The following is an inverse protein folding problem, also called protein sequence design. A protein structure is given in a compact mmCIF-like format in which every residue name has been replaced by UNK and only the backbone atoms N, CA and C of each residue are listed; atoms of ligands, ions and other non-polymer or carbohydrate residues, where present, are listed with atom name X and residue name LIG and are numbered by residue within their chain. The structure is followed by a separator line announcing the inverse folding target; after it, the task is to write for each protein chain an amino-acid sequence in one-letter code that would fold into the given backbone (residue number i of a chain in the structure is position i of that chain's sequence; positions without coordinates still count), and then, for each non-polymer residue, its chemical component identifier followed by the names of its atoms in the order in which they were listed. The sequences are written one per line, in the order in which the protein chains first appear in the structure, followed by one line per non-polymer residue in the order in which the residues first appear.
data_IF_407611297366
#
_entry.id   IF_407611297366
#
_cell.length_a   1.000
_cell.length_b   1.000
_cell.length_c   1.000
_cell.angle_alpha   90.00
_cell.angle_beta   90.00
_cell.angle_gamma   90.00
#
_symmetry.space_group_name_H-M   'P 1'
#
loop_
_entity.id
_entity.type
_entity.pdbx_description
1 polymer ?
#
# COMPACT_ATOMS: atom_id res chain seq x y z
N UNK A 1 3.93 -21.26 -9.00
CA UNK A 1 4.45 -20.31 -8.12
C UNK A 1 3.25 -18.87 -8.61
N UNK A 2 2.22 -19.51 -7.37
CA UNK A 2 0.97 -18.19 -7.40
C UNK A 2 2.08 -16.94 -6.50
N UNK A 3 1.74 -16.20 -7.41
CA UNK A 3 2.00 -14.56 -6.69
C UNK A 3 0.77 -14.19 -6.27
N UNK A 4 0.64 -15.00 -5.10
CA UNK A 4 -0.98 -14.45 -4.54
C UNK A 4 -0.59 -13.64 -3.28
N UNK A 5 -1.21 -12.65 -3.73
CA UNK A 5 -1.36 -11.42 -2.14
C UNK A 5 -2.00 -12.16 -1.14
N UNK A 6 -1.28 -12.64 0.09
CA UNK A 6 -2.45 -12.87 1.16
C UNK A 6 -3.46 -11.63 1.56
N UNK A 7 -4.80 -12.56 1.81
CA UNK A 7 -6.04 -12.03 1.72
C UNK A 7 -5.86 -10.77 2.81
N UNK A 8 -4.91 -10.55 3.89
CA UNK A 8 -5.09 -9.78 4.80
C UNK A 8 -4.57 -8.40 4.03
N UNK A 9 -3.95 -8.39 3.00
CA UNK A 9 -3.24 -6.97 2.26
C UNK A 9 -4.45 -6.55 1.43
N UNK A 10 -5.38 -7.05 1.04
CA UNK A 10 -6.34 -6.67 0.16
C UNK A 10 -7.21 -6.00 1.76
N UNK A 11 -7.72 -6.90 2.81
CA UNK A 11 -8.63 -6.03 3.83
C UNK A 11 -8.17 -4.68 4.02
N UNK A 12 -6.72 -4.57 4.39
CA UNK A 12 -6.09 -3.06 4.28
C UNK A 12 -6.17 -2.14 3.40
N UNK A 13 -6.04 -2.92 2.08
CA UNK A 13 -6.94 -2.26 0.62
C UNK A 13 -7.81 -1.91 0.57
N UNK A 14 -8.88 -2.09 1.07
CA UNK A 14 -10.14 -2.39 1.02
C UNK A 14 -11.03 -1.17 2.27
N UNK A 15 -9.98 -1.11 3.16
CA UNK A 15 -9.90 -0.38 4.87
C UNK A 15 -9.26 1.05 3.81
N UNK A 16 -8.04 0.98 3.53
CA UNK A 16 -7.76 2.35 2.65
C UNK A 16 -8.59 2.73 1.53
N UNK A 17 -9.46 2.20 1.01
CA UNK A 17 -10.35 2.38 -0.26
C UNK A 17 -11.70 3.04 0.90
N UNK A 18 -12.31 2.91 1.77
CA UNK A 18 -13.32 3.33 2.71
C UNK A 18 -12.46 5.06 2.99
N UNK A 19 -11.43 5.11 3.19
CA UNK A 19 -10.91 6.13 3.73
C UNK A 19 -10.69 7.26 3.02
N UNK A 20 -9.70 6.76 1.84
CA UNK A 20 -9.82 7.18 0.60
C UNK A 20 -10.73 8.78 -0.03
N UNK A 21 -9.19 9.64 -0.20
CA UNK A 21 -10.69 10.82 -0.96
C UNK A 21 -10.80 10.23 -2.43
N UNK A 22 -10.23 9.60 -3.46
CA UNK A 22 -10.03 8.92 -4.44
C UNK A 22 -11.04 7.84 -4.22
N UNK A 23 -12.04 7.61 -4.72
CA UNK A 23 -12.47 5.99 -5.29
C UNK A 23 -11.38 5.33 -6.04
N UNK A 24 -11.01 4.14 -5.21
CA UNK A 24 -9.98 2.78 -5.86
C UNK A 24 -11.10 1.95 -6.52
N UNK A 25 -10.76 1.59 -7.84
CA UNK A 25 -11.57 0.44 -8.72
C UNK A 25 -10.52 -0.67 -8.50
N UNK A 26 -11.15 -1.91 -9.02
CA UNK A 26 -10.77 -3.18 -8.53
C UNK A 26 -9.54 -3.70 -9.06
N UNK A 27 -9.07 -2.89 -10.46
CA UNK A 27 -7.57 -2.42 -11.02
C UNK A 27 -6.71 -2.25 -9.62
N UNK A 28 -6.97 -1.24 -9.68
CA UNK A 28 -6.54 -0.30 -8.19
C UNK A 28 -6.48 -1.22 -6.88
N UNK A 29 -7.22 -1.80 -6.83
CA UNK A 29 -6.95 -2.02 -5.47
C UNK A 29 -5.84 -3.54 -5.04
N UNK A 30 -5.92 -4.21 -6.56
CA UNK A 30 -4.68 -5.58 -6.43
C UNK A 30 -3.53 -5.17 -6.87
N UNK A 31 -3.63 -3.64 -7.23
CA UNK A 31 -1.76 -3.25 -7.22
C UNK A 31 -1.18 -2.28 -5.75
N UNK A 32 -2.63 -1.65 -5.46
CA UNK A 32 -2.66 -1.18 -3.97
C UNK A 32 -2.15 -2.01 -2.57
N UNK A 33 -2.81 -3.61 -2.79
CA UNK A 33 -2.92 -4.76 -2.49
C UNK A 33 -1.11 -5.34 -2.14
N UNK A 34 -0.69 -5.31 -3.64
CA UNK A 34 0.83 -5.72 -3.58
C UNK A 34 1.70 -4.28 -3.02
N UNK A 35 1.37 -3.51 -3.30
CA UNK A 35 2.14 -2.00 -2.37
C UNK A 35 2.17 -2.15 -0.74
N UNK A 36 1.02 -2.58 -0.60
CA UNK A 36 0.94 -2.77 0.67
C UNK A 36 1.63 -3.73 1.60
N UNK A 37 1.62 -4.76 0.57
CA UNK A 37 2.38 -5.91 1.31
C UNK A 37 4.27 -5.90 1.26
N UNK A 38 4.18 -4.95 0.40
CA UNK A 38 5.48 -4.44 0.08
C UNK A 38 5.80 -3.40 1.51
N UNK A 39 5.17 -2.03 1.92
CA UNK A 39 5.31 -1.41 2.81
C UNK A 39 5.26 -2.10 4.04
N UNK A 40 4.37 -3.55 4.22
CA UNK A 40 4.78 -3.60 5.65
C UNK A 40 5.19 -4.41 5.75
N UNK A 41 5.82 -5.51 4.71
CA UNK A 41 6.85 -6.24 4.97
C UNK A 41 8.36 -5.41 5.24
N UNK A 42 8.75 -4.24 4.80
CA UNK A 42 9.57 -3.66 5.03
C UNK A 42 9.83 -3.00 6.98
N UNK A 43 8.57 -2.50 6.97
CA UNK A 43 7.93 -2.12 8.15
C UNK A 43 8.14 -3.00 9.32
N UNK A 44 7.94 -3.98 9.09
CA UNK A 44 7.87 -5.17 10.00
C UNK A 44 9.43 -5.61 10.34
N UNK A 45 9.86 -5.47 9.15
CA UNK A 45 11.96 -5.62 9.38
C UNK A 45 12.22 -4.37 9.94
N UNK A 46 11.40 -3.21 10.32
CA UNK A 46 12.31 -1.90 10.53
C UNK A 46 13.18 -1.59 9.80
N UNK A 47 12.98 -1.69 8.25
CA UNK A 47 13.95 -1.39 7.06
C UNK A 47 13.30 0.43 6.89
N UNK A 48 14.09 1.25 6.91
CA UNK A 48 13.92 2.80 6.81
C UNK A 48 13.38 3.04 5.72
N UNK A 49 12.49 3.06 4.63
CA UNK A 49 11.73 3.45 3.49
C UNK A 49 11.74 4.99 3.00
N UNK A 50 13.15 5.10 1.88
CA UNK A 50 13.10 6.13 1.40
C UNK A 50 12.14 6.68 0.52
N UNK A 51 11.26 7.74 -0.13
CA UNK A 51 10.66 8.59 -0.70
C UNK A 51 11.02 8.00 -1.84
N UNK A 52 12.03 7.85 -2.33
CA UNK A 52 12.79 7.35 -3.32
C UNK A 52 12.11 5.53 -3.89
N UNK A 53 12.63 5.02 -2.28
CA UNK A 53 12.13 3.78 -2.70
C UNK A 53 10.40 3.90 -2.38
N UNK A 54 9.91 4.50 -1.78
CA UNK A 54 8.24 4.04 -1.97
C UNK A 54 7.53 4.64 -3.34
N UNK A 55 8.34 5.63 -3.79
CA UNK A 55 7.65 5.41 -5.70
C UNK A 55 8.46 5.06 -6.51
N UNK A 56 9.43 4.14 -6.68
CA UNK A 56 9.74 2.97 -6.92
C UNK A 56 8.89 1.58 -6.86
N UNK A 57 8.59 1.70 -5.51
CA UNK A 57 7.41 0.88 -4.93
C UNK A 57 6.50 0.63 -5.99
N UNK A 58 6.07 2.35 -5.64
CA UNK A 58 4.31 2.29 -5.86
C UNK A 58 4.69 2.38 -7.78
N UNK A 59 5.01 2.95 -8.59
CA UNK A 59 6.05 2.70 -10.11
C UNK A 59 5.54 1.35 -10.29
N UNK A 60 6.27 0.10 -9.42
CA UNK A 60 6.44 -1.27 -9.89
C UNK A 60 4.98 -1.96 -9.39
N UNK A 61 4.31 -1.47 -8.31
CA UNK A 61 3.24 -2.20 -8.54
C UNK A 61 1.61 -1.22 -9.25
N UNK A 62 1.95 -0.51 -9.69
CA UNK A 62 1.11 0.42 -10.70
C UNK A 62 0.55 0.90 -10.11
N UNK A 63 0.64 1.74 -8.77
CA UNK A 63 0.23 2.67 -8.10
C UNK A 63 0.16 3.89 -8.72
N UNK A 64 -0.36 4.71 -8.49
CA UNK A 64 -0.61 6.31 -8.82
C UNK A 64 0.35 6.93 -7.73
N UNK A 65 1.62 7.66 -8.01
CA UNK A 65 2.33 8.40 -6.82
C UNK A 65 1.50 9.62 -6.48
N UNK A 66 0.44 10.15 -6.59
CA UNK A 66 -0.56 10.61 -6.11
C UNK A 66 -1.07 10.27 -4.55
N UNK A 67 -1.47 8.87 -4.86
CA UNK A 67 -1.58 7.88 -3.58
C UNK A 67 -0.93 7.75 -2.25
N UNK A 68 0.60 7.67 -2.81
CA UNK A 68 1.59 7.37 -1.33
C UNK A 68 1.78 8.54 -0.80
N UNK A 69 1.77 9.87 -0.48
CA UNK A 69 1.80 10.67 0.69
C UNK A 69 0.35 10.05 1.50
N UNK A 70 -0.68 9.99 1.00
CA UNK A 70 -2.17 9.41 1.23
C UNK A 70 -1.86 7.80 2.12
N UNK A 71 -1.30 7.52 1.60
CA UNK A 71 -1.10 6.07 2.27
C UNK A 71 0.00 5.52 3.39
N UNK A 72 0.88 6.53 3.30
CA UNK A 72 1.95 6.88 4.09
C UNK A 72 1.16 7.43 5.54
N UNK A 73 0.60 8.26 5.60
CA UNK A 73 -0.51 8.75 6.75
C UNK A 73 -1.60 7.90 6.59
N UNK A 74 -2.06 7.53 6.24
CA UNK A 74 -2.89 6.18 6.61
C UNK A 74 -2.32 5.04 7.18
N UNK A 75 -1.04 4.95 7.01
CA UNK A 75 -0.03 3.80 7.46
C UNK A 75 0.47 4.11 9.22
N UNK A 76 0.58 5.59 9.07
CA UNK A 76 1.08 5.86 10.24
C UNK A 76 -0.18 5.49 11.38
N UNK A 77 -1.49 5.91 10.85
CA UNK A 77 -2.58 5.87 11.75
C UNK A 77 -2.85 4.55 11.94
N UNK A 78 -2.91 3.62 11.06
CA UNK A 78 -3.32 2.22 10.72
C UNK A 78 -2.07 1.45 12.30
N UNK A 79 -0.95 1.83 12.12
CA UNK A 79 -0.11 1.33 12.73
C UNK A 79 -0.10 1.61 14.69
N UNK A 80 -0.55 2.89 14.89
CA UNK A 80 -0.84 2.81 16.17
C UNK A 80 -2.12 3.00 16.80
N UNK A 81 -3.18 2.38 15.95
CA UNK A 81 -4.68 1.69 16.23
C UNK A 81 -4.59 0.60 17.38
#
# INVERSE_FOLDING_TARGET
MNNDIPLKYYDIADEYATEAAKPVSDTERDALAHYFQQLITRLMNNEEISEEAQQEMATVAGVDAQRIDDIAEFLNRWGNE
#
